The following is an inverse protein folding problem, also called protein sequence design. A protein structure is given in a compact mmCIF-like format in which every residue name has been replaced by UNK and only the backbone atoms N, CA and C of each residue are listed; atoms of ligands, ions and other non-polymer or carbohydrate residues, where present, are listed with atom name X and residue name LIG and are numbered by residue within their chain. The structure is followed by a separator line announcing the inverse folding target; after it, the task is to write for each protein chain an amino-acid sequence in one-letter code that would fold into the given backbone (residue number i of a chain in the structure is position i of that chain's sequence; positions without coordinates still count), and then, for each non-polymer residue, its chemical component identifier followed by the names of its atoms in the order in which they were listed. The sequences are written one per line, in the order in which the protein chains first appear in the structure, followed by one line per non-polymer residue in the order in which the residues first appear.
data_IF_877306226586
#
_entry.id   IF_877306226586
#
_cell.length_a   1.000
_cell.length_b   1.000
_cell.length_c   1.000
_cell.angle_alpha   90.00
_cell.angle_beta   90.00
_cell.angle_gamma   90.00
#
_symmetry.space_group_name_H-M   'P 1'
#
loop_
_entity.id
_entity.type
_entity.pdbx_description
1 polymer ?
2 polymer ?
3 non-polymer ?
4 non-polymer ?
#
# COMPACT_ATOMS: atom_id res chain seq x y z
N UNK A 2 5.72 5.22 9.45
CA UNK A 2 6.66 5.30 10.56
C UNK A 2 6.99 6.76 10.87
N UNK A 3 6.70 7.18 12.10
CA UNK A 3 6.91 8.55 12.53
C UNK A 3 7.77 8.59 13.78
N UNK A 4 8.70 9.55 13.82
CA UNK A 4 9.56 9.78 14.99
C UNK A 4 10.34 8.53 15.36
N UNK A 5 11.08 8.00 14.39
CA UNK A 5 11.89 6.80 14.58
C UNK A 5 13.34 7.22 14.76
N UNK A 6 13.90 6.95 15.94
CA UNK A 6 15.30 7.24 16.23
C UNK A 6 16.09 5.96 16.02
N UNK A 7 16.40 5.68 14.76
CA UNK A 7 17.13 4.48 14.38
C UNK A 7 18.61 4.72 14.52
N UNK A 8 19.25 4.03 15.47
CA UNK A 8 20.68 4.20 15.72
C UNK A 8 21.35 2.83 15.63
N UNK A 9 21.65 2.33 14.44
CA UNK A 9 22.29 1.02 14.33
C UNK A 9 23.64 0.98 15.03
N UNK A 10 23.94 -0.17 15.60
CA UNK A 10 25.21 -0.39 16.28
C UNK A 10 26.26 -0.96 15.34
N UNK A 11 27.26 -1.59 15.94
CA UNK A 11 28.34 -2.19 15.17
C UNK A 11 27.94 -3.50 14.53
N UNK A 12 28.05 -3.58 13.20
CA UNK A 12 27.73 -4.81 12.49
C UNK A 12 26.27 -5.21 12.58
N UNK A 13 25.37 -4.26 12.43
CA UNK A 13 23.93 -4.51 12.49
C UNK A 13 23.36 -4.46 11.07
N UNK A 14 22.59 -5.48 10.72
CA UNK A 14 21.97 -5.58 9.39
C UNK A 14 20.46 -5.56 9.58
N UNK A 15 19.80 -4.60 8.93
CA UNK A 15 18.35 -4.49 8.93
C UNK A 15 17.86 -4.54 7.50
N UNK A 16 16.88 -5.42 7.24
CA UNK A 16 16.32 -5.60 5.91
C UNK A 16 14.81 -5.44 6.02
N UNK A 17 14.26 -4.49 5.28
CA UNK A 17 12.82 -4.28 5.17
C UNK A 17 12.43 -4.64 3.75
N UNK A 18 11.65 -5.71 3.60
CA UNK A 18 11.33 -6.27 2.30
C UNK A 18 9.90 -5.94 1.94
N UNK A 19 9.71 -5.21 0.85
CA UNK A 19 8.41 -4.80 0.32
C UNK A 19 7.45 -4.27 1.39
N UNK A 20 7.81 -3.18 2.08
CA UNK A 20 6.85 -2.54 2.97
C UNK A 20 5.85 -1.71 2.19
N UNK A 21 4.70 -1.47 2.81
CA UNK A 21 3.66 -0.62 2.24
C UNK A 21 3.66 0.76 2.89
N UNK A 22 3.67 0.83 4.21
CA UNK A 22 3.77 2.08 4.96
C UNK A 22 2.65 3.05 4.58
N UNK B 1 12.28 -13.41 -1.81
CA UNK B 1 12.82 -14.17 -0.70
C UNK B 1 14.14 -13.58 -0.22
N UNK B 2 14.18 -13.22 1.07
CA UNK B 2 15.41 -12.68 1.66
C UNK B 2 16.29 -13.84 2.10
N UNK B 3 17.48 -13.94 1.52
CA UNK B 3 18.43 -15.00 1.82
C UNK B 3 19.71 -14.34 2.32
N UNK B 4 19.88 -14.28 3.64
CA UNK B 4 21.02 -13.64 4.26
C UNK B 4 21.83 -14.68 5.02
N UNK B 5 23.12 -14.75 4.75
CA UNK B 5 24.03 -15.64 5.44
C UNK B 5 25.02 -14.78 6.22
N UNK B 6 25.03 -14.94 7.53
CA UNK B 6 25.86 -14.13 8.42
C UNK B 6 27.11 -14.94 8.79
N UNK B 7 28.24 -14.59 8.17
CA UNK B 7 29.51 -15.25 8.41
C UNK B 7 29.43 -16.76 8.14
N UNK C 2 4.24 -9.94 -4.56
CA UNK C 2 4.04 -11.34 -4.94
C UNK C 2 5.36 -11.97 -5.37
N UNK C 3 5.78 -13.03 -4.68
CA UNK C 3 7.04 -13.69 -4.95
C UNK C 3 6.82 -15.17 -5.18
N UNK C 4 7.51 -15.72 -6.16
CA UNK C 4 7.49 -17.15 -6.47
C UNK C 4 6.06 -17.62 -6.77
N UNK C 5 5.43 -16.98 -7.73
CA UNK C 5 4.06 -17.30 -8.14
C UNK C 5 4.12 -18.11 -9.43
N UNK C 6 3.68 -19.36 -9.37
CA UNK C 6 3.61 -20.22 -10.54
C UNK C 6 2.19 -20.18 -11.09
N UNK C 7 1.91 -19.11 -11.85
CA UNK C 7 0.58 -18.89 -12.41
C UNK C 7 0.47 -19.65 -13.72
N UNK C 8 -0.40 -20.67 -13.75
CA UNK C 8 -0.59 -21.49 -14.94
C UNK C 8 -2.06 -21.49 -15.29
N UNK C 9 -2.56 -20.46 -15.98
CA UNK C 9 -3.98 -20.41 -16.34
C UNK C 9 -4.36 -21.58 -17.23
N UNK C 10 -5.58 -22.07 -17.03
CA UNK C 10 -6.14 -23.15 -17.83
C UNK C 10 -6.88 -22.64 -19.04
N UNK C 11 -7.76 -23.49 -19.55
CA UNK C 11 -8.55 -23.14 -20.72
C UNK C 11 -9.71 -22.21 -20.39
N UNK C 12 -9.73 -21.05 -21.03
CA UNK C 12 -10.81 -20.10 -20.82
C UNK C 12 -10.87 -19.53 -19.42
N UNK C 13 -9.73 -19.18 -18.85
CA UNK C 13 -9.64 -18.61 -17.51
C UNK C 13 -9.38 -17.11 -17.61
N UNK C 14 -10.17 -16.33 -16.88
CA UNK C 14 -10.07 -14.88 -16.88
C UNK C 14 -9.69 -14.43 -15.48
N UNK C 15 -8.57 -13.73 -15.36
CA UNK C 15 -8.13 -13.16 -14.08
C UNK C 15 -7.99 -11.65 -14.24
N UNK C 16 -8.59 -10.90 -13.33
CA UNK C 16 -8.57 -9.45 -13.36
C UNK C 16 -8.07 -8.96 -12.01
N UNK C 17 -6.97 -8.21 -12.02
CA UNK C 17 -6.43 -7.57 -10.83
C UNK C 17 -6.61 -6.07 -11.01
N UNK C 18 -7.46 -5.47 -10.19
CA UNK C 18 -7.87 -4.07 -10.36
C UNK C 18 -7.19 -3.23 -9.29
N UNK C 19 -6.37 -2.27 -9.74
CA UNK C 19 -5.65 -1.33 -8.89
C UNK C 19 -4.97 -1.99 -7.69
N UNK C 20 -4.03 -2.91 -7.93
CA UNK C 20 -3.23 -3.42 -6.81
C UNK C 20 -2.14 -2.43 -6.42
N UNK C 21 -1.67 -2.57 -5.18
CA UNK C 21 -0.57 -1.76 -4.68
C UNK C 21 0.74 -2.54 -4.66
N UNK C 22 0.72 -3.75 -4.12
CA UNK C 22 1.88 -4.65 -4.13
C UNK C 22 3.10 -3.99 -3.49
N UNK D 1 -14.81 0.29 -11.56
CA UNK D 1 -15.73 -0.83 -11.42
C UNK D 1 -15.49 -1.88 -12.50
N UNK D 2 -15.21 -3.10 -12.07
CA UNK D 2 -15.02 -4.21 -12.99
C UNK D 2 -16.37 -4.80 -13.37
N UNK D 3 -16.72 -4.74 -14.64
CA UNK D 3 -17.99 -5.24 -15.16
C UNK D 3 -17.67 -6.30 -16.21
N UNK D 4 -17.72 -7.56 -15.81
CA UNK D 4 -17.39 -8.68 -16.68
C UNK D 4 -18.64 -9.54 -16.87
N UNK D 5 -18.99 -9.81 -18.11
CA UNK D 5 -20.11 -10.67 -18.46
C UNK D 5 -19.54 -11.89 -19.17
N UNK D 6 -19.77 -13.07 -18.58
CA UNK D 6 -19.23 -14.32 -19.10
C UNK D 6 -20.31 -15.04 -19.89
N UNK D 7 -20.21 -14.98 -21.21
CA UNK D 7 -21.17 -15.62 -22.12
C UNK D 7 -22.60 -15.13 -21.86
N UNK E 2 7.35 7.89 5.69
CA UNK E 2 8.27 8.04 6.81
C UNK E 2 8.53 9.51 7.10
N UNK E 3 8.20 9.94 8.32
CA UNK E 3 8.34 11.32 8.72
C UNK E 3 9.16 11.42 10.00
N UNK E 4 10.06 12.41 10.03
CA UNK E 4 10.88 12.69 11.21
C UNK E 4 11.71 11.48 11.63
N UNK E 5 12.48 10.96 10.68
CA UNK E 5 13.34 9.80 10.91
C UNK E 5 14.76 10.30 11.11
N UNK E 6 15.31 10.07 12.31
CA UNK E 6 16.69 10.42 12.63
C UNK E 6 17.55 9.16 12.46
N UNK E 7 17.88 8.87 11.21
CA UNK E 7 18.66 7.69 10.87
C UNK E 7 20.15 8.01 11.02
N UNK E 8 20.79 7.36 12.00
CA UNK E 8 22.20 7.59 12.28
C UNK E 8 22.92 6.25 12.23
N UNK E 9 23.27 5.75 11.05
CA UNK E 9 23.96 4.46 10.98
C UNK E 9 25.30 4.48 11.70
N UNK E 10 25.64 3.35 12.31
CA UNK E 10 26.90 3.20 13.01
C UNK E 10 27.99 2.66 12.10
N UNK E 11 29.00 2.08 12.73
CA UNK E 11 30.12 1.51 11.99
C UNK E 11 29.80 0.17 11.37
N UNK E 12 29.93 0.08 10.05
CA UNK E 12 29.67 -1.18 9.35
C UNK E 12 28.24 -1.64 9.42
N UNK E 13 27.29 -0.72 9.24
CA UNK E 13 25.87 -1.04 9.27
C UNK E 13 25.32 -1.03 7.85
N UNK E 14 24.59 -2.09 7.50
CA UNK E 14 24.02 -2.24 6.17
C UNK E 14 22.51 -2.27 6.31
N UNK E 15 21.82 -1.35 5.63
CA UNK E 15 20.37 -1.30 5.60
C UNK E 15 19.90 -1.40 4.16
N UNK E 16 18.97 -2.32 3.89
CA UNK E 16 18.44 -2.54 2.56
C UNK E 16 16.92 -2.45 2.63
N UNK E 17 16.36 -1.53 1.86
CA UNK E 17 14.92 -1.39 1.73
C UNK E 17 14.56 -1.78 0.31
N UNK E 18 13.83 -2.88 0.16
CA UNK E 18 13.57 -3.48 -1.15
C UNK E 18 12.12 -3.22 -1.53
N UNK E 19 11.93 -2.50 -2.64
CA UNK E 19 10.63 -2.16 -3.21
C UNK E 19 9.63 -1.65 -2.17
N UNK E 20 9.93 -0.55 -1.49
CA UNK E 20 8.92 0.08 -0.62
C UNK E 20 7.91 0.86 -1.44
N UNK E 21 6.74 1.06 -0.85
CA UNK E 21 5.68 1.85 -1.46
C UNK E 21 5.60 3.24 -0.84
N UNK E 22 5.59 3.33 0.50
CA UNK E 22 5.61 4.59 1.22
C UNK E 22 4.47 5.51 0.79
N UNK F 1 14.90 -10.64 -5.11
CA UNK F 1 15.44 -11.36 -3.96
C UNK F 1 16.72 -10.71 -3.47
N UNK F 2 16.72 -10.33 -2.19
CA UNK F 2 17.91 -9.73 -1.58
C UNK F 2 18.83 -10.84 -1.10
N UNK F 3 20.03 -10.91 -1.66
CA UNK F 3 21.02 -11.93 -1.31
C UNK F 3 22.27 -11.20 -0.81
N UNK F 4 22.40 -11.12 0.51
CA UNK F 4 23.50 -10.41 1.14
C UNK F 4 24.33 -11.41 1.94
N UNK F 5 25.63 -11.43 1.69
CA UNK F 5 26.57 -12.28 2.43
C UNK F 5 27.50 -11.36 3.21
N UNK F 6 27.50 -11.49 4.53
CA UNK F 6 28.27 -10.64 5.42
C UNK F 6 29.55 -11.38 5.82
N UNK F 7 30.67 -11.00 5.22
CA UNK F 7 31.96 -11.62 5.50
C UNK F 7 31.94 -13.12 5.26
N UNK G 2 -11.16 3.49 -2.26
CA UNK G 2 -12.42 4.16 -1.96
C UNK G 2 -13.34 4.14 -3.18
N UNK G 3 -14.52 3.54 -3.03
CA UNK G 3 -15.46 3.40 -4.12
C UNK G 3 -16.82 3.95 -3.71
N UNK G 4 -17.46 4.67 -4.64
CA UNK G 4 -18.80 5.20 -4.45
C UNK G 4 -18.86 6.11 -3.22
N UNK G 5 -18.00 7.12 -3.19
CA UNK G 5 -17.94 8.06 -2.09
C UNK G 5 -18.63 9.35 -2.53
N UNK G 6 -19.73 9.69 -1.84
CA UNK G 6 -20.46 10.92 -2.10
C UNK G 6 -20.01 11.96 -1.08
N UNK G 7 -18.86 12.57 -1.38
CA UNK G 7 -18.25 13.56 -0.49
C UNK G 7 -18.86 14.93 -0.78
N UNK G 8 -19.61 15.46 0.17
CA UNK G 8 -20.27 16.75 0.02
C UNK G 8 -19.86 17.65 1.17
N UNK G 9 -18.69 18.28 1.11
CA UNK G 9 -18.26 19.16 2.20
C UNK G 9 -19.22 20.32 2.41
N UNK G 10 -19.39 20.71 3.67
CA UNK G 10 -20.23 21.82 4.04
C UNK G 10 -19.46 23.12 4.09
N UNK G 11 -20.01 24.08 4.83
CA UNK G 11 -19.38 25.38 4.97
C UNK G 11 -18.22 25.37 5.93
N UNK G 12 -17.04 25.77 5.44
CA UNK G 12 -15.87 25.82 6.30
C UNK G 12 -15.40 24.49 6.81
N UNK G 13 -15.39 23.46 5.96
CA UNK G 13 -14.96 22.12 6.34
C UNK G 13 -13.59 21.85 5.76
N UNK G 14 -12.68 21.37 6.60
CA UNK G 14 -11.31 21.07 6.20
C UNK G 14 -11.08 19.58 6.38
N UNK G 15 -10.70 18.91 5.30
CA UNK G 15 -10.35 17.49 5.32
C UNK G 15 -8.93 17.32 4.82
N UNK G 16 -8.12 16.61 5.58
CA UNK G 16 -6.71 16.36 5.25
C UNK G 16 -6.48 14.86 5.27
N UNK G 17 -6.03 14.32 4.14
CA UNK G 17 -5.65 12.92 4.04
C UNK G 17 -4.14 12.89 3.81
N UNK G 18 -3.40 12.39 4.78
CA UNK G 18 -1.95 12.44 4.78
C UNK G 18 -1.38 11.07 4.46
N UNK G 19 -0.64 10.99 3.35
CA UNK G 19 0.03 9.78 2.87
C UNK G 19 -0.88 8.54 2.90
N UNK G 20 -1.99 8.55 2.18
CA UNK G 20 -2.77 7.32 2.04
C UNK G 20 -2.13 6.38 1.04
N UNK G 21 -2.47 5.10 1.17
CA UNK G 21 -2.02 4.07 0.25
C UNK G 21 -3.11 3.68 -0.73
N UNK G 22 -4.32 3.40 -0.25
CA UNK G 22 -5.48 3.10 -1.09
C UNK G 22 -5.21 1.94 -2.03
N UNK H 1 4.15 15.50 9.50
CA UNK H 1 3.31 15.92 10.61
C UNK H 1 2.30 16.98 10.16
N UNK H 2 1.01 16.70 10.35
CA UNK H 2 -0.04 17.65 10.01
C UNK H 2 -0.22 18.62 11.18
N UNK H 3 0.03 19.90 10.93
CA UNK H 3 -0.10 20.94 11.94
C UNK H 3 -1.12 21.95 11.44
N UNK H 4 -2.35 21.83 11.91
CA UNK H 4 -3.46 22.68 11.49
C UNK H 4 -3.95 23.48 12.68
N UNK H 5 -4.03 24.80 12.52
CA UNK H 5 -4.54 25.69 13.54
C UNK H 5 -5.82 26.32 13.00
N UNK H 6 -6.93 26.09 13.69
CA UNK H 6 -8.24 26.56 13.26
C UNK H 6 -8.59 27.83 14.03
N UNK H 7 -8.47 28.97 13.37
CA UNK H 7 -8.77 30.27 13.96
C UNK H 7 -7.94 30.51 15.23
N UNK I 2 -9.29 5.37 -6.41
CA UNK I 2 -10.59 5.98 -6.15
C UNK I 2 -11.48 5.91 -7.39
N UNK I 3 -12.63 5.27 -7.26
CA UNK I 3 -13.55 5.07 -8.37
C UNK I 3 -14.93 5.58 -8.00
N UNK I 4 -15.58 6.26 -8.95
CA UNK I 4 -16.95 6.75 -8.80
C UNK I 4 -17.08 7.67 -7.58
N UNK I 5 -16.25 8.71 -7.56
CA UNK I 5 -16.24 9.68 -6.48
C UNK I 5 -16.98 10.93 -6.95
N UNK I 6 -18.11 11.23 -6.30
CA UNK I 6 -18.87 12.44 -6.59
C UNK I 6 -18.48 13.52 -5.59
N UNK I 7 -17.35 14.17 -5.87
CA UNK I 7 -16.80 15.18 -4.99
C UNK I 7 -17.46 16.52 -5.33
N UNK I 8 -18.25 17.05 -4.40
CA UNK I 8 -18.96 18.32 -4.59
C UNK I 8 -18.60 19.26 -3.45
N UNK I 9 -17.44 19.92 -3.50
CA UNK I 9 -17.08 20.84 -2.42
C UNK I 9 -18.09 21.96 -2.25
N UNK I 10 -18.29 22.37 -1.00
CA UNK I 10 -19.17 23.46 -0.67
C UNK I 10 -18.46 24.79 -0.63
N UNK I 11 -19.06 25.74 0.07
CA UNK I 11 -18.49 27.06 0.20
C UNK I 11 -17.34 27.12 1.19
N UNK I 12 -16.17 27.55 0.72
CA UNK I 12 -15.02 27.67 1.59
C UNK I 12 -14.52 26.35 2.15
N UNK I 13 -14.45 25.31 1.32
CA UNK I 13 -13.98 24.00 1.72
C UNK I 13 -12.58 23.77 1.18
N UNK I 14 -11.67 23.33 2.05
CA UNK I 14 -10.28 23.08 1.70
C UNK I 14 -10.00 21.61 1.90
N UNK I 15 -9.58 20.93 0.84
CA UNK I 15 -9.18 19.53 0.90
C UNK I 15 -7.74 19.40 0.42
N UNK I 16 -6.91 18.73 1.22
CA UNK I 16 -5.51 18.54 0.92
C UNK I 16 -5.22 17.05 0.98
N UNK I 17 -4.72 16.50 -0.13
CA UNK I 17 -4.28 15.11 -0.20
C UNK I 17 -2.77 15.14 -0.40
N UNK I 18 -2.04 14.68 0.60
CA UNK I 18 -0.58 14.80 0.64
C UNK I 18 0.04 13.43 0.34
N UNK I 19 0.81 13.36 -0.74
CA UNK I 19 1.53 12.17 -1.18
C UNK I 19 0.67 10.90 -1.14
N UNK I 20 -0.42 10.85 -1.89
CA UNK I 20 -1.16 9.59 -2.03
C UNK I 20 -0.47 8.65 -2.99
N UNK I 21 -0.76 7.36 -2.83
CA UNK I 21 -0.24 6.33 -3.72
C UNK I 21 -1.30 5.89 -4.73
N UNK I 22 -2.50 5.58 -4.27
CA UNK I 22 -3.63 5.21 -5.12
C UNK I 22 -3.30 4.05 -6.03
N UNK J 1 5.29 18.17 5.41
CA UNK J 1 4.41 18.58 6.49
C UNK J 1 3.38 19.59 6.01
N UNK J 2 2.10 19.26 6.18
CA UNK J 2 1.02 20.17 5.80
C UNK J 2 0.77 21.14 6.94
N UNK J 3 0.98 22.43 6.67
CA UNK J 3 0.79 23.49 7.66
C UNK J 3 -0.25 24.45 7.12
N UNK J 4 -1.49 24.29 7.56
CA UNK J 4 -2.61 25.09 7.10
C UNK J 4 -3.17 25.89 8.27
N UNK J 5 -3.29 27.20 8.08
CA UNK J 5 -3.85 28.10 9.07
C UNK J 5 -5.14 28.67 8.49
N UNK J 6 -6.26 28.41 9.16
CA UNK J 6 -7.58 28.82 8.68
C UNK J 6 -7.99 30.09 9.43
N UNK J 7 -7.90 31.23 8.75
CA UNK J 7 -8.25 32.52 9.32
C UNK J 7 -7.47 32.82 10.59
N UNK K 2 6.64 -7.58 -8.07
CA UNK K 2 6.51 -8.98 -8.43
C UNK K 2 7.86 -9.57 -8.82
N UNK K 3 8.30 -10.60 -8.10
CA UNK K 3 9.59 -11.22 -8.32
C UNK K 3 9.42 -12.72 -8.53
N UNK K 4 10.18 -13.26 -9.48
CA UNK K 4 10.21 -14.69 -9.77
C UNK K 4 8.81 -15.22 -10.10
N UNK K 5 8.17 -14.61 -11.09
CA UNK K 5 6.84 -14.99 -11.52
C UNK K 5 6.97 -15.82 -12.80
N UNK K 6 6.57 -17.09 -12.73
CA UNK K 6 6.57 -17.97 -13.89
C UNK K 6 5.16 -17.98 -14.47
N UNK K 7 4.87 -16.95 -15.26
CA UNK K 7 3.55 -16.78 -15.86
C UNK K 7 3.50 -17.57 -17.16
N UNK K 8 2.68 -18.61 -17.20
CA UNK K 8 2.55 -19.47 -18.38
C UNK K 8 1.08 -19.52 -18.78
N UNK K 9 0.58 -18.52 -19.49
CA UNK K 9 -0.84 -18.53 -19.90
C UNK K 9 -1.16 -19.74 -20.77
N UNK K 10 -2.36 -20.25 -20.61
CA UNK K 10 -2.85 -21.37 -21.40
C UNK K 10 -3.58 -20.92 -22.64
N UNK K 11 -4.41 -21.81 -23.17
CA UNK K 11 -5.18 -21.51 -24.36
C UNK K 11 -6.37 -20.62 -24.08
N UNK K 12 -6.42 -19.46 -24.73
CA UNK K 12 -7.55 -18.55 -24.57
C UNK K 12 -7.66 -17.96 -23.19
N UNK K 13 -6.54 -17.55 -22.60
CA UNK K 13 -6.52 -16.96 -21.27
C UNK K 13 -6.32 -15.45 -21.38
N UNK K 14 -7.16 -14.69 -20.69
CA UNK K 14 -7.10 -13.23 -20.71
C UNK K 14 -6.79 -12.76 -19.30
N UNK K 15 -5.70 -12.01 -19.16
CA UNK K 15 -5.31 -11.40 -17.89
C UNK K 15 -5.22 -9.89 -18.07
N UNK K 16 -5.89 -9.15 -17.19
CA UNK K 16 -5.91 -7.70 -17.24
C UNK K 16 -5.46 -7.17 -15.88
N UNK K 17 -4.40 -6.38 -15.88
CA UNK K 17 -3.91 -5.70 -14.69
C UNK K 17 -4.14 -4.21 -14.90
N UNK K 18 -5.04 -3.63 -14.12
CA UNK K 18 -5.49 -2.26 -14.32
C UNK K 18 -4.87 -1.37 -13.25
N UNK K 19 -4.08 -0.38 -13.69
CA UNK K 19 -3.42 0.61 -12.84
C UNK K 19 -2.74 -0.02 -11.60
N UNK K 20 -1.77 -0.91 -11.79
CA UNK K 20 -0.98 -1.38 -10.65
C UNK K 20 0.06 -0.34 -10.25
N UNK K 21 0.49 -0.44 -9.00
CA UNK K 21 1.55 0.41 -8.47
C UNK K 21 2.88 -0.31 -8.40
N UNK K 22 2.90 -1.51 -7.85
CA UNK K 22 4.09 -2.37 -7.80
C UNK K 22 5.26 -1.66 -7.14
N UNK L 1 -12.54 1.83 -15.80
CA UNK L 1 -13.43 0.69 -15.66
C UNK L 1 -13.13 -0.38 -16.72
N UNK L 2 -12.81 -1.59 -16.25
CA UNK L 2 -12.55 -2.70 -17.16
C UNK L 2 -13.86 -3.34 -17.55
N UNK L 3 -14.18 -3.31 -18.84
CA UNK L 3 -15.42 -3.87 -19.38
C UNK L 3 -15.04 -4.93 -20.41
N UNK L 4 -15.05 -6.19 -19.99
CA UNK L 4 -14.65 -7.32 -20.82
C UNK L 4 -15.86 -8.22 -21.03
N UNK L 5 -16.16 -8.52 -22.28
CA UNK L 5 -17.24 -9.43 -22.65
C UNK L 5 -16.61 -10.65 -23.32
N UNK L 6 -16.81 -11.82 -22.73
CA UNK L 6 -16.21 -13.06 -23.19
C UNK L 6 -17.25 -13.83 -24.00
N UNK L 7 -17.11 -13.79 -25.33
CA UNK L 7 -18.02 -14.47 -26.25
C UNK L 7 -19.46 -14.03 -26.04
N UNK M 2 8.74 10.55 1.89
CA UNK M 2 9.62 10.75 3.03
C UNK M 2 9.83 12.24 3.30
N UNK M 3 9.45 12.68 4.50
CA UNK M 3 9.52 14.08 4.87
C UNK M 3 10.31 14.24 6.16
N UNK M 4 11.17 15.26 6.20
CA UNK M 4 11.95 15.60 7.39
C UNK M 4 12.80 14.43 7.86
N UNK M 5 13.63 13.92 6.95
CA UNK M 5 14.51 12.80 7.24
C UNK M 5 15.91 13.35 7.45
N UNK M 6 16.43 13.17 8.68
CA UNK M 6 17.80 13.58 9.01
C UNK M 6 18.70 12.35 8.90
N UNK M 7 19.09 12.05 7.67
CA UNK M 7 19.91 10.88 7.38
C UNK M 7 21.38 11.25 7.57
N UNK M 8 22.01 10.66 8.58
CA UNK M 8 23.41 10.94 8.88
C UNK M 8 24.18 9.62 8.89
N UNK M 9 24.57 9.10 7.73
CA UNK M 9 25.32 7.84 7.70
C UNK M 9 26.64 7.94 8.47
N UNK M 10 27.00 6.84 9.10
CA UNK M 10 28.25 6.73 9.84
C UNK M 10 29.37 6.22 8.98
N UNK M 11 30.39 5.69 9.65
CA UNK M 11 31.54 5.15 8.95
C UNK M 11 31.28 3.78 8.36
N UNK M 12 31.46 3.67 7.04
CA UNK M 12 31.27 2.39 6.37
C UNK M 12 29.85 1.88 6.40
N UNK M 13 28.88 2.75 6.17
CA UNK M 13 27.46 2.38 6.17
C UNK M 13 26.96 2.34 4.74
N UNK M 14 26.28 1.25 4.39
CA UNK M 14 25.74 1.05 3.05
C UNK M 14 24.23 0.96 3.16
N UNK M 15 23.54 1.84 2.45
CA UNK M 15 22.08 1.83 2.37
C UNK M 15 21.65 1.69 0.92
N UNK M 16 20.78 0.73 0.66
CA UNK M 16 20.29 0.46 -0.69
C UNK M 16 18.77 0.50 -0.66
N UNK M 17 18.18 1.38 -1.47
CA UNK M 17 16.74 1.47 -1.64
C UNK M 17 16.44 1.04 -3.06
N UNK M 18 15.76 -0.11 -3.21
CA UNK M 18 15.55 -0.74 -4.50
C UNK M 18 14.11 -0.53 -4.92
N UNK M 19 13.92 0.14 -6.06
CA UNK M 19 12.63 0.42 -6.67
C UNK M 19 11.58 0.92 -5.67
N UNK M 20 11.82 2.05 -5.01
CA UNK M 20 10.77 2.66 -4.19
C UNK M 20 9.75 3.38 -5.05
N UNK M 21 8.55 3.55 -4.49
CA UNK M 21 7.49 4.29 -5.15
C UNK M 21 7.34 5.70 -4.56
N UNK M 22 7.29 5.81 -3.24
CA UNK M 22 7.24 7.09 -2.54
C UNK M 22 6.08 7.95 -3.01
N UNK N 1 17.24 -7.94 -8.26
CA UNK N 1 17.78 -8.61 -7.08
C UNK N 1 19.02 -7.90 -6.56
N UNK N 2 18.98 -7.49 -5.30
CA UNK N 2 20.12 -6.83 -4.67
C UNK N 2 21.07 -7.91 -4.14
N UNK N 3 22.28 -7.93 -4.67
CA UNK N 3 23.30 -8.91 -4.27
C UNK N 3 24.51 -8.13 -3.75
N UNK N 4 24.60 -8.00 -2.43
CA UNK N 4 25.65 -7.25 -1.78
C UNK N 4 26.50 -8.20 -0.94
N UNK N 5 27.81 -8.17 -1.15
CA UNK N 5 28.76 -8.97 -0.38
C UNK N 5 29.64 -8.00 0.40
N UNK N 6 29.60 -8.11 1.73
CA UNK N 6 30.32 -7.20 2.62
C UNK N 6 31.60 -7.90 3.08
N UNK N 7 32.72 -7.48 2.50
CA UNK N 7 34.03 -8.04 2.82
C UNK N 7 34.08 -9.56 2.62
N UNK O 2 9.09 -5.22 -11.51
CA UNK O 2 9.03 -6.64 -11.84
C UNK O 2 10.41 -7.18 -12.19
N UNK O 3 10.86 -8.18 -11.43
CA UNK O 3 12.20 -8.75 -11.61
C UNK O 3 12.09 -10.25 -11.79
N UNK O 4 12.88 -10.78 -12.72
CA UNK O 4 12.97 -12.22 -12.97
C UNK O 4 11.60 -12.82 -13.31
N UNK O 5 10.96 -12.25 -14.33
CA UNK O 5 9.66 -12.69 -14.78
C UNK O 5 9.84 -13.54 -16.02
N UNK O 6 9.49 -14.82 -15.93
CA UNK O 6 9.54 -15.74 -17.07
C UNK O 6 8.15 -15.82 -17.69
N UNK O 7 7.83 -14.82 -18.49
CA UNK O 7 6.52 -14.71 -19.13
C UNK O 7 6.53 -15.54 -20.41
N UNK O 8 5.75 -16.61 -20.43
CA UNK O 8 5.68 -17.50 -21.60
C UNK O 8 4.22 -17.62 -22.02
N UNK O 9 3.69 -16.66 -22.77
CA UNK O 9 2.29 -16.75 -23.20
C UNK O 9 2.03 -17.98 -24.05
N UNK O 10 0.84 -18.54 -23.90
CA UNK O 10 0.42 -19.69 -24.67
C UNK O 10 -0.30 -19.29 -25.93
N UNK O 11 -1.09 -20.23 -26.45
CA UNK O 11 -1.85 -19.99 -27.66
C UNK O 11 -3.09 -19.14 -27.43
N UNK O 12 -3.17 -18.00 -28.12
CA UNK O 12 -4.33 -17.14 -28.00
C UNK O 12 -4.50 -16.52 -26.63
N UNK O 13 -3.40 -16.05 -26.03
CA UNK O 13 -3.43 -15.43 -24.71
C UNK O 13 -3.29 -13.92 -24.86
N UNK O 14 -4.16 -13.17 -24.20
CA UNK O 14 -4.17 -11.72 -24.25
C UNK O 14 -3.90 -11.19 -22.85
N UNK O 15 -2.84 -10.40 -22.71
CA UNK O 15 -2.50 -9.74 -21.45
C UNK O 15 -2.46 -8.24 -21.67
N UNK O 16 -3.18 -7.51 -20.81
CA UNK O 16 -3.26 -6.06 -20.90
C UNK O 16 -2.87 -5.48 -19.55
N UNK O 17 -1.83 -4.65 -19.55
CA UNK O 17 -1.40 -3.92 -18.36
C UNK O 17 -1.68 -2.45 -18.62
N UNK O 18 -2.62 -1.89 -17.86
CA UNK O 18 -3.12 -0.53 -18.10
C UNK O 18 -2.56 0.40 -17.05
N UNK O 19 -1.80 1.40 -17.49
CA UNK O 19 -1.19 2.43 -16.66
C UNK O 19 -0.51 1.87 -15.40
N UNK O 20 0.49 1.02 -15.54
CA UNK O 20 1.29 0.61 -14.39
C UNK O 20 2.27 1.69 -13.98
N UNK O 21 2.68 1.65 -12.73
CA UNK O 21 3.69 2.56 -12.19
C UNK O 21 5.05 1.88 -12.08
N UNK O 22 5.11 0.69 -11.50
CA UNK O 22 6.33 -0.10 -11.41
C UNK O 22 7.47 0.66 -10.75
N UNK P 1 -10.30 3.23 -19.82
CA UNK P 1 -11.14 2.06 -19.67
C UNK P 1 -10.77 0.98 -20.68
N UNK P 2 -10.43 -0.20 -20.20
CA UNK P 2 -10.10 -1.33 -21.06
C UNK P 2 -11.39 -2.03 -21.47
N UNK P 3 -11.67 -2.05 -22.76
CA UNK P 3 -12.87 -2.66 -23.31
C UNK P 3 -12.43 -3.74 -24.30
N UNK P 4 -12.40 -4.98 -23.85
CA UNK P 4 -11.94 -6.11 -24.65
C UNK P 4 -13.11 -7.07 -24.86
N UNK P 5 -13.38 -7.41 -26.11
CA UNK P 5 -14.41 -8.38 -26.47
C UNK P 5 -13.72 -9.57 -27.10
N UNK P 6 -13.88 -10.74 -26.48
CA UNK P 6 -13.23 -11.96 -26.92
C UNK P 6 -14.22 -12.79 -27.72
N UNK P 7 -14.05 -12.78 -29.04
CA UNK P 7 -14.92 -13.52 -29.96
C UNK P 7 -16.38 -13.13 -29.79
N UNK Q 2 -7.36 7.07 -10.49
CA UNK Q 2 -8.69 7.64 -10.28
C UNK Q 2 -9.54 7.51 -11.54
N UNK Q 3 -10.67 6.82 -11.43
CA UNK Q 3 -11.55 6.56 -12.55
C UNK Q 3 -12.96 7.02 -12.23
N UNK Q 4 -13.61 7.65 -13.22
CA UNK Q 4 -15.00 8.09 -13.10
C UNK Q 4 -15.19 9.03 -11.92
N UNK Q 5 -14.40 10.11 -11.89
CA UNK Q 5 -14.46 11.10 -10.84
C UNK Q 5 -15.24 12.31 -11.35
N UNK Q 6 -16.39 12.58 -10.74
CA UNK Q 6 -17.20 13.75 -11.08
C UNK Q 6 -16.87 14.86 -10.09
N UNK Q 7 -15.76 15.55 -10.35
CA UNK Q 7 -15.27 16.61 -9.49
C UNK Q 7 -15.97 17.92 -9.87
N UNK Q 8 -16.81 18.43 -8.96
CA UNK Q 8 -17.55 19.66 -9.21
C UNK Q 8 -17.27 20.63 -8.08
N UNK Q 9 -16.15 21.34 -8.12
CA UNK Q 9 -15.84 22.30 -7.04
C UNK Q 9 -16.89 23.39 -6.93
N UNK Q 10 -17.14 23.80 -5.69
CA UNK Q 10 -18.09 24.87 -5.41
C UNK Q 10 -17.42 26.22 -5.38
N UNK Q 11 -18.08 27.17 -4.71
CA UNK Q 11 -17.56 28.51 -4.60
C UNK Q 11 -16.45 28.64 -3.59
N UNK Q 12 -15.29 29.10 -4.03
CA UNK Q 12 -14.15 29.28 -3.13
C UNK Q 12 -13.63 28.00 -2.53
N UNK Q 13 -13.49 26.95 -3.35
CA UNK Q 13 -12.99 25.66 -2.89
C UNK Q 13 -11.57 25.47 -3.39
N UNK Q 14 -10.66 25.10 -2.49
CA UNK Q 14 -9.26 24.90 -2.80
C UNK Q 14 -8.93 23.43 -2.56
N UNK Q 15 -8.44 22.75 -3.59
CA UNK Q 15 -7.99 21.37 -3.50
C UNK Q 15 -6.53 21.28 -3.92
N UNK Q 16 -5.71 20.67 -3.09
CA UNK Q 16 -4.28 20.53 -3.35
C UNK Q 16 -3.93 19.05 -3.25
N UNK Q 17 -3.39 18.50 -4.33
CA UNK Q 17 -2.89 17.13 -4.36
C UNK Q 17 -1.38 17.21 -4.52
N UNK Q 18 -0.65 16.80 -3.49
CA UNK Q 18 0.79 16.98 -3.43
C UNK Q 18 1.47 15.64 -3.67
N UNK Q 19 2.27 15.57 -4.73
CA UNK Q 19 3.05 14.39 -5.13
C UNK Q 19 2.24 13.09 -5.08
N UNK Q 20 1.17 12.99 -5.86
CA UNK Q 20 0.48 11.70 -5.99
C UNK Q 20 1.24 10.76 -6.91
N UNK Q 21 0.99 9.46 -6.74
CA UNK Q 21 1.58 8.44 -7.59
C UNK Q 21 0.57 7.93 -8.61
N UNK Q 22 -0.65 7.59 -8.17
CA UNK Q 22 -1.73 7.17 -9.05
C UNK Q 22 -1.33 5.99 -9.93
N UNK R 1 6.40 20.68 1.43
CA UNK R 1 5.47 21.07 2.48
C UNK R 1 4.41 22.03 1.95
N UNK R 2 3.15 21.66 2.09
CA UNK R 2 2.05 22.51 1.66
C UNK R 2 1.73 23.50 2.77
N UNK R 3 1.89 24.79 2.48
CA UNK R 3 1.64 25.86 3.44
C UNK R 3 0.57 26.77 2.85
N UNK R 4 -0.67 26.56 3.27
CA UNK R 4 -1.82 27.31 2.76
C UNK R 4 -2.43 28.12 3.89
N UNK R 5 -2.59 29.42 3.67
CA UNK R 5 -3.23 30.31 4.63
C UNK R 5 -4.52 30.82 4.01
N UNK R 6 -5.64 30.53 4.64
CA UNK R 6 -6.96 30.87 4.13
C UNK R 6 -7.44 32.14 4.83
N UNK R 7 -7.38 33.27 4.13
CA UNK R 7 -7.80 34.57 4.66
C UNK R 7 -7.06 34.91 5.95
N UNK S 2 2.66 -0.18 16.91
CA UNK S 2 3.65 -0.21 17.97
C UNK S 2 4.11 1.20 18.32
N UNK S 3 3.91 1.59 19.58
CA UNK S 3 4.24 2.93 20.05
C UNK S 3 5.15 2.84 21.26
N UNK S 4 6.15 3.72 21.29
CA UNK S 4 7.08 3.84 22.42
C UNK S 4 7.78 2.52 22.71
N UNK S 5 8.43 1.98 21.69
CA UNK S 5 9.16 0.71 21.79
C UNK S 5 10.65 1.03 21.91
N UNK S 6 11.24 0.67 23.05
CA UNK S 6 12.67 0.84 23.28
C UNK S 6 13.35 -0.49 23.00
N UNK S 7 13.58 -0.73 21.70
CA UNK S 7 14.18 -1.98 21.24
C UNK S 7 15.70 -1.85 21.31
N UNK S 8 16.32 -2.62 22.20
CA UNK S 8 17.76 -2.57 22.39
C UNK S 8 18.32 -3.98 22.22
N UNK S 9 18.53 -4.44 20.99
CA UNK S 9 19.07 -5.80 20.79
C UNK S 9 20.44 -5.96 21.42
N UNK S 10 20.69 -7.16 21.94
CA UNK S 10 21.96 -7.51 22.53
C UNK S 10 22.92 -8.11 21.53
N UNK S 11 23.90 -8.84 22.05
CA UNK S 11 24.88 -9.48 21.21
C UNK S 11 24.36 -10.73 20.54
N UNK S 12 24.40 -10.75 19.21
CA UNK S 12 23.95 -11.92 18.46
C UNK S 12 22.48 -12.23 18.60
N UNK S 13 21.63 -11.20 18.54
CA UNK S 13 20.19 -11.35 18.65
C UNK S 13 19.56 -11.20 17.28
N UNK S 14 18.70 -12.14 16.93
CA UNK S 14 18.01 -12.15 15.63
C UNK S 14 16.51 -12.02 15.88
N UNK S 15 15.91 -10.97 15.31
CA UNK S 15 14.47 -10.77 15.39
C UNK S 15 13.91 -10.72 13.98
N UNK S 16 12.86 -11.51 13.74
CA UNK S 16 12.22 -11.59 12.43
C UNK S 16 10.73 -11.32 12.62
N UNK S 17 10.23 -10.29 11.94
CA UNK S 17 8.81 -9.99 11.92
C UNK S 17 8.32 -10.25 10.51
N UNK S 18 7.46 -11.25 10.34
CA UNK S 18 7.04 -11.73 9.04
C UNK S 18 5.62 -11.28 8.78
N UNK S 19 5.43 -10.49 7.71
CA UNK S 19 4.15 -9.96 7.26
C UNK S 19 3.28 -9.40 8.41
N UNK S 20 3.75 -8.38 9.12
CA UNK S 20 2.89 -7.71 10.09
C UNK S 20 1.92 -6.76 9.38
N UNK S 21 0.83 -6.47 10.08
CA UNK S 21 -0.17 -5.53 9.58
C UNK S 21 -0.05 -4.18 10.28
N UNK S 22 0.04 -4.18 11.61
CA UNK S 22 0.25 -2.96 12.40
C UNK S 22 -0.79 -1.90 12.11
N UNK T 1 7.25 -18.73 4.60
CA UNK T 1 7.79 -19.58 5.67
C UNK T 1 9.17 -19.12 6.10
N UNK T 2 9.29 -18.81 7.39
CA UNK T 2 10.58 -18.39 7.95
C UNK T 2 11.38 -19.63 8.30
N UNK T 3 12.54 -19.80 7.66
CA UNK T 3 13.42 -20.94 7.87
C UNK T 3 14.78 -20.40 8.32
N UNK T 4 15.00 -20.41 9.63
CA UNK T 4 16.22 -19.87 10.24
C UNK T 4 16.97 -21.01 10.91
N UNK T 5 18.25 -21.16 10.56
CA UNK T 5 19.12 -22.15 11.18
C UNK T 5 20.20 -21.40 11.94
N UNK T 6 20.27 -21.62 13.25
CA UNK T 6 21.19 -20.91 14.13
C UNK T 6 22.39 -21.81 14.40
N UNK T 7 23.51 -21.53 13.74
CA UNK T 7 24.75 -22.30 13.88
C UNK T 7 24.53 -23.77 13.58
N UNK U 2 -0.63 -14.57 2.40
CA UNK U 2 -0.95 -15.93 1.98
C UNK U 2 0.30 -16.63 1.45
N UNK U 3 0.67 -17.74 2.08
CA UNK U 3 1.86 -18.49 1.73
C UNK U 3 1.51 -19.94 1.45
N UNK U 4 2.13 -20.50 0.41
CA UNK U 4 1.98 -21.91 0.04
C UNK U 4 0.51 -22.26 -0.20
N UNK U 5 -0.13 -21.52 -1.11
CA UNK U 5 -1.53 -21.73 -1.45
C UNK U 5 -1.58 -22.48 -2.78
N UNK U 6 -2.13 -23.70 -2.74
CA UNK U 6 -2.31 -24.50 -3.94
C UNK U 6 -3.75 -24.33 -4.41
N UNK U 7 -3.98 -23.22 -5.12
CA UNK U 7 -5.31 -22.87 -5.60
C UNK U 7 -5.54 -23.56 -6.94
N UNK U 8 -6.47 -24.51 -6.97
CA UNK U 8 -6.78 -25.26 -8.18
C UNK U 8 -8.27 -25.13 -8.46
N UNK U 9 -8.71 -24.04 -9.08
CA UNK U 9 -10.15 -23.88 -9.37
C UNK U 9 -10.66 -24.99 -10.28
N UNK U 10 -11.91 -25.38 -10.05
CA UNK U 10 -12.57 -26.39 -10.85
C UNK U 10 -13.34 -25.77 -12.01
N UNK U 11 -14.31 -26.53 -12.51
CA UNK U 11 -15.12 -26.07 -13.61
C UNK U 11 -16.18 -25.07 -13.20
N UNK U 12 -16.15 -23.89 -13.79
CA UNK U 12 -17.14 -22.87 -13.48
C UNK U 12 -17.09 -22.36 -12.06
N UNK U 13 -15.89 -22.11 -11.54
CA UNK U 13 -15.71 -21.61 -10.18
C UNK U 13 -15.33 -20.13 -10.24
N UNK U 14 -16.03 -19.33 -9.43
CA UNK U 14 -15.81 -17.89 -9.38
C UNK U 14 -15.35 -17.54 -7.98
N UNK U 15 -14.17 -16.92 -7.88
CA UNK U 15 -13.62 -16.44 -6.63
C UNK U 15 -13.37 -14.95 -6.73
N UNK U 16 -13.89 -14.19 -5.76
CA UNK U 16 -13.76 -12.75 -5.73
C UNK U 16 -13.15 -12.36 -4.39
N UNK U 17 -12.01 -11.68 -4.43
CA UNK U 17 -11.36 -11.14 -3.23
C UNK U 17 -11.44 -9.62 -3.36
N UNK U 18 -12.20 -9.00 -2.47
CA UNK U 18 -12.50 -7.58 -2.55
C UNK U 18 -11.71 -6.82 -1.49
N UNK U 19 -10.85 -5.91 -1.93
CA UNK U 19 -10.01 -5.06 -1.09
C UNK U 19 -9.33 -5.82 0.05
N UNK U 20 -8.48 -6.80 -0.27
CA UNK U 20 -7.67 -7.42 0.78
C UNK U 20 -6.49 -6.54 1.15
N UNK U 21 -5.97 -6.76 2.35
CA UNK U 21 -4.80 -6.05 2.85
C UNK U 21 -3.55 -6.93 2.77
N UNK U 22 -3.63 -8.16 3.25
CA UNK U 22 -2.54 -9.13 3.17
C UNK U 22 -1.26 -8.61 3.76
N UNK V 1 -19.14 -2.65 -3.25
CA UNK V 1 -20.14 -3.70 -3.10
C UNK V 1 -20.03 -4.72 -4.23
N UNK V 2 -19.83 -5.99 -3.86
CA UNK V 2 -19.75 -7.06 -4.84
C UNK V 2 -21.16 -7.53 -5.16
N UNK V 3 -21.56 -7.38 -6.42
CA UNK V 3 -22.89 -7.77 -6.89
C UNK V 3 -22.71 -8.80 -8.01
N UNK V 4 -22.83 -10.08 -7.64
CA UNK V 4 -22.63 -11.19 -8.58
C UNK V 4 -23.94 -11.94 -8.73
N UNK V 5 -24.37 -12.12 -9.98
CA UNK V 5 -25.58 -12.89 -10.29
C UNK V 5 -25.13 -14.12 -11.08
N UNK V 6 -25.42 -15.30 -10.54
CA UNK V 6 -25.00 -16.57 -11.12
C UNK V 6 -26.17 -17.16 -11.89
N UNK V 7 -26.13 -17.06 -13.22
CA UNK V 7 -27.17 -17.57 -14.09
C UNK V 7 -28.54 -16.99 -13.75
N UNK W 2 4.31 2.52 13.17
CA UNK W 2 5.28 2.55 14.26
C UNK W 2 5.67 3.99 14.60
N UNK W 3 5.43 4.39 15.85
CA UNK W 3 5.70 5.74 16.29
C UNK W 3 6.59 5.72 17.53
N UNK W 4 7.55 6.64 17.57
CA UNK W 4 8.45 6.82 18.71
C UNK W 4 9.20 5.53 19.03
N UNK W 5 9.89 4.99 18.03
CA UNK W 5 10.67 3.76 18.17
C UNK W 5 12.13 4.13 18.33
N UNK W 6 12.70 3.82 19.49
CA UNK W 6 14.13 4.06 19.74
C UNK W 6 14.87 2.75 19.49
N UNK W 7 15.13 2.50 18.21
CA UNK W 7 15.80 1.27 17.78
C UNK W 7 17.31 1.46 17.88
N UNK W 8 17.94 0.73 18.80
CA UNK W 8 19.39 0.84 19.01
C UNK W 8 19.99 -0.55 18.88
N UNK W 9 20.25 -1.02 17.67
CA UNK W 9 20.84 -2.35 17.50
C UNK W 9 22.21 -2.46 18.17
N UNK W 10 22.49 -3.63 18.70
CA UNK W 10 23.76 -3.92 19.34
C UNK W 10 24.76 -4.50 18.36
N UNK W 11 25.76 -5.19 18.92
CA UNK W 11 26.79 -5.79 18.10
C UNK W 11 26.34 -7.08 17.45
N UNK W 12 26.40 -7.12 16.11
CA UNK W 12 26.02 -8.32 15.39
C UNK W 12 24.55 -8.68 15.49
N UNK W 13 23.68 -7.68 15.40
CA UNK W 13 22.24 -7.89 15.48
C UNK W 13 21.63 -7.78 14.09
N UNK W 14 20.81 -8.77 13.73
CA UNK W 14 20.16 -8.82 12.43
C UNK W 14 18.65 -8.75 12.65
N UNK W 15 18.02 -7.75 12.05
CA UNK W 15 16.57 -7.60 12.08
C UNK W 15 16.03 -7.59 10.67
N UNK W 16 15.02 -8.43 10.41
CA UNK W 16 14.42 -8.56 9.10
C UNK W 16 12.92 -8.36 9.25
N UNK W 17 12.39 -7.36 8.55
CA UNK W 17 10.95 -7.11 8.49
C UNK W 17 10.51 -7.41 7.08
N UNK W 18 9.70 -8.45 6.91
CA UNK W 18 9.32 -8.97 5.61
C UNK W 18 7.88 -8.58 5.30
N UNK W 19 7.70 -7.82 4.23
CA UNK W 19 6.40 -7.34 3.74
C UNK W 19 5.49 -6.81 4.85
N UNK W 20 5.90 -5.76 5.55
CA UNK W 20 4.99 -5.10 6.49
C UNK W 20 4.00 -4.21 5.75
N UNK W 21 2.87 -3.95 6.42
CA UNK W 21 1.86 -3.06 5.89
C UNK W 21 1.92 -1.69 6.57
N UNK W 22 1.97 -1.66 7.90
CA UNK W 22 2.12 -0.43 8.67
C UNK W 22 1.02 0.58 8.34
N UNK X 1 9.91 -16.03 1.30
CA UNK X 1 10.45 -16.84 2.38
C UNK X 1 11.81 -16.31 2.85
N UNK X 2 11.90 -15.98 4.13
CA UNK X 2 13.15 -15.50 4.70
C UNK X 2 14.00 -16.70 5.10
N UNK X 3 15.16 -16.82 4.47
CA UNK X 3 16.09 -17.93 4.73
C UNK X 3 17.41 -17.33 5.21
N UNK X 4 17.61 -17.30 6.52
CA UNK X 4 18.79 -16.71 7.13
C UNK X 4 19.57 -17.80 7.84
N UNK X 5 20.86 -17.90 7.54
CA UNK X 5 21.77 -18.85 8.18
C UNK X 5 22.80 -18.03 8.95
N UNK X 6 22.84 -18.24 10.27
CA UNK X 6 23.72 -17.47 11.15
C UNK X 6 24.94 -18.32 11.46
N UNK X 7 26.07 -18.01 10.82
CA UNK X 7 27.33 -18.72 11.00
C UNK X 7 27.18 -20.22 10.72
N UNK Y 2 -14.83 -0.13 5.99
CA UNK Y 2 -16.03 0.60 6.38
C UNK Y 2 -16.99 0.71 5.20
N UNK Y 3 -18.20 0.19 5.38
CA UNK Y 3 -19.20 0.16 4.33
C UNK Y 3 -20.49 0.80 4.83
N UNK Y 4 -21.12 1.60 3.97
CA UNK Y 4 -22.41 2.24 4.24
C UNK Y 4 -22.35 3.08 5.52
N UNK Y 5 -21.41 4.02 5.54
CA UNK Y 5 -21.22 4.92 6.67
C UNK Y 5 -21.84 6.26 6.32
N UNK Y 6 -22.87 6.65 7.07
CA UNK Y 6 -23.52 7.95 6.89
C UNK Y 6 -22.94 8.91 7.93
N UNK Y 7 -21.76 9.44 7.61
CA UNK Y 7 -21.04 10.35 8.50
C UNK Y 7 -21.57 11.76 8.28
N UNK Y 8 -22.22 12.31 9.30
CA UNK Y 8 -22.80 13.66 9.23
C UNK Y 8 -22.26 14.48 10.40
N UNK Y 9 -21.05 15.02 10.30
CA UNK Y 9 -20.50 15.81 11.40
C UNK Y 9 -21.36 17.03 11.70
N UNK Y 10 -21.43 17.37 12.99
CA UNK Y 10 -22.17 18.52 13.45
C UNK Y 10 -21.31 19.77 13.51
N UNK Y 11 -21.75 20.73 14.31
CA UNK Y 11 -21.02 21.97 14.47
C UNK Y 11 -19.81 21.84 15.37
N UNK Y 12 -18.63 22.15 14.84
CA UNK Y 12 -17.42 22.10 15.64
C UNK Y 12 -17.04 20.69 16.08
N UNK Y 13 -17.15 19.72 15.20
CA UNK Y 13 -16.80 18.34 15.49
C UNK Y 13 -15.48 17.98 14.83
N UNK Y 14 -14.58 17.40 15.61
CA UNK Y 14 -13.24 17.02 15.13
C UNK Y 14 -13.12 15.51 15.23
N UNK Y 15 -12.84 14.86 14.11
CA UNK Y 15 -12.61 13.42 14.06
C UNK Y 15 -11.23 13.17 13.48
N UNK Y 16 -10.44 12.36 14.19
CA UNK Y 16 -9.08 12.03 13.77
C UNK Y 16 -8.95 10.52 13.72
N UNK Y 17 -8.61 9.99 12.55
CA UNK Y 17 -8.33 8.57 12.37
C UNK Y 17 -6.84 8.45 12.07
N UNK Y 18 -6.11 7.84 12.98
CA UNK Y 18 -4.65 7.80 12.91
C UNK Y 18 -4.20 6.40 12.50
N UNK Y 19 -3.52 6.31 11.36
CA UNK Y 19 -2.97 5.08 10.80
C UNK Y 19 -3.98 3.91 10.84
N UNK Y 20 -5.11 4.02 10.16
CA UNK Y 20 -5.99 2.87 10.01
C UNK Y 20 -5.47 1.92 8.95
N UNK Y 21 -5.90 0.66 9.05
CA UNK Y 21 -5.57 -0.35 8.07
C UNK Y 21 -6.73 -0.62 7.11
N UNK Y 22 -7.93 -0.82 7.65
CA UNK Y 22 -9.14 -0.99 6.86
C UNK Y 22 -9.01 -2.13 5.85
N UNK Z 1 1.88 10.18 17.44
CA UNK Z 1 1.12 10.62 18.60
C UNK Z 1 0.18 11.77 18.26
N UNK Z 2 -1.11 11.57 18.50
CA UNK Z 2 -2.11 12.62 18.24
C UNK Z 2 -2.16 13.54 19.45
N UNK Z 3 -1.83 14.80 19.25
CA UNK Z 3 -1.82 15.81 20.30
C UNK Z 3 -2.79 16.93 19.90
N UNK Z 4 -4.01 16.87 20.42
CA UNK Z 4 -5.06 17.81 20.08
C UNK Z 4 -5.43 18.59 21.33
N UNK Z 5 -5.41 19.92 21.23
CA UNK Z 5 -5.82 20.81 22.31
C UNK Z 5 -7.06 21.56 21.86
N UNK Z 6 -8.16 21.38 22.59
CA UNK Z 6 -9.45 21.96 22.23
C UNK Z 6 -9.66 23.21 23.07
N UNK Z 7 -9.49 24.38 22.45
CA UNK Z 7 -9.65 25.67 23.12
C UNK Z 7 -8.76 25.79 24.35
N UNK AA 2 -13.02 1.77 1.82
CA UNK AA 2 -14.25 2.47 2.17
C UNK AA 2 -15.20 2.52 0.97
N UNK AA 3 -16.39 1.96 1.14
CA UNK AA 3 -17.38 1.87 0.07
C UNK AA 3 -18.69 2.47 0.53
N UNK AA 4 -19.33 3.23 -0.37
CA UNK AA 4 -20.65 3.81 -0.12
C UNK AA 4 -20.65 4.69 1.13
N UNK AA 5 -19.74 5.66 1.15
CA UNK AA 5 -19.62 6.59 2.26
C UNK AA 5 -20.28 7.90 1.88
N UNK AA 6 -21.34 8.27 2.60
CA UNK AA 6 -22.03 9.54 2.39
C UNK AA 6 -21.50 10.54 3.42
N UNK AA 7 -20.35 11.10 3.11
CA UNK AA 7 -19.68 12.05 4.00
C UNK AA 7 -20.25 13.45 3.75
N UNK AA 8 -20.95 13.99 4.74
CA UNK AA 8 -21.56 15.31 4.62
C UNK AA 8 -21.08 16.17 5.78
N UNK AA 9 -19.89 16.76 5.70
CA UNK AA 9 -19.41 17.60 6.80
C UNK AA 9 -20.32 18.78 7.07
N UNK AA 10 -20.43 19.15 8.34
CA UNK AA 10 -21.22 20.28 8.75
C UNK AA 10 -20.40 21.55 8.81
N UNK AA 11 -20.90 22.51 9.58
CA UNK AA 11 -20.22 23.78 9.73
C UNK AA 11 -19.03 23.71 10.66
N UNK AA 12 -17.86 24.06 10.15
CA UNK AA 12 -16.65 24.06 10.98
C UNK AA 12 -16.22 22.70 11.45
N UNK AA 13 -16.28 21.70 10.58
CA UNK AA 13 -15.90 20.33 10.92
C UNK AA 13 -14.54 20.02 10.29
N UNK AA 14 -13.63 19.49 11.09
CA UNK AA 14 -12.29 19.15 10.66
C UNK AA 14 -12.11 17.64 10.80
N UNK AA 15 -11.79 16.99 9.68
CA UNK AA 15 -11.49 15.56 9.67
C UNK AA 15 -10.09 15.34 9.12
N UNK AA 16 -9.28 14.58 9.86
CA UNK AA 16 -7.90 14.30 9.48
C UNK AA 16 -7.72 12.79 9.46
N UNK AA 17 -7.33 12.25 8.31
CA UNK AA 17 -7.00 10.84 8.17
C UNK AA 17 -5.50 10.76 7.90
N UNK AA 18 -4.76 10.20 8.84
CA UNK AA 18 -3.29 10.21 8.80
C UNK AA 18 -2.80 8.83 8.43
N UNK AA 19 -2.08 8.75 7.31
CA UNK AA 19 -1.48 7.51 6.78
C UNK AA 19 -2.43 6.31 6.81
N UNK AA 20 -3.56 6.38 6.12
CA UNK AA 20 -4.39 5.19 5.97
C UNK AA 20 -3.82 4.24 4.93
N UNK AA 21 -4.20 2.97 5.05
CA UNK AA 21 -3.81 1.94 4.09
C UNK AA 21 -4.93 1.61 3.13
N UNK AA 22 -6.14 1.38 3.64
CA UNK AA 22 -7.33 1.14 2.82
C UNK AA 22 -7.13 0.00 1.85
N UNK BA 1 3.04 12.93 13.42
CA UNK BA 1 2.23 13.36 14.55
C UNK BA 1 1.27 14.47 14.16
N UNK BA 2 -0.02 14.22 14.37
CA UNK BA 2 -1.05 15.22 14.09
C UNK BA 2 -1.17 16.16 15.27
N UNK BA 3 -0.88 17.44 15.04
CA UNK BA 3 -0.93 18.47 16.08
C UNK BA 3 -1.94 19.54 15.64
N UNK BA 4 -3.16 19.44 16.13
CA UNK BA 4 -4.24 20.35 15.76
C UNK BA 4 -4.67 21.14 16.99
N UNK BA 5 -4.70 22.45 16.86
CA UNK BA 5 -5.16 23.35 17.91
C UNK BA 5 -6.42 24.04 17.41
N UNK BA 6 -7.52 23.83 18.12
CA UNK BA 6 -8.83 24.36 17.74
C UNK BA 6 -9.10 25.62 18.54
N UNK BA 7 -8.96 26.78 17.91
CA UNK BA 7 -9.19 28.07 18.54
C UNK BA 7 -8.32 28.26 19.79
N UNK CA 2 1.80 -12.24 -1.13
CA UNK CA 2 1.54 -13.62 -1.54
C UNK CA 2 2.82 -14.29 -2.01
N UNK CA 3 3.21 -15.38 -1.35
CA UNK CA 3 4.44 -16.08 -1.66
C UNK CA 3 4.15 -17.55 -1.92
N UNK CA 4 4.82 -18.10 -2.94
CA UNK CA 4 4.72 -19.51 -3.28
C UNK CA 4 3.27 -19.93 -3.56
N UNK CA 5 2.64 -19.23 -4.49
CA UNK CA 5 1.26 -19.49 -4.88
C UNK CA 5 1.28 -20.27 -6.19
N UNK CA 6 0.78 -21.51 -6.15
CA UNK CA 6 0.65 -22.33 -7.35
C UNK CA 6 -0.77 -22.22 -7.86
N UNK CA 7 -1.02 -21.14 -8.58
CA UNK CA 7 -2.35 -20.84 -9.11
C UNK CA 7 -2.52 -21.56 -10.44
N UNK CA 8 -3.42 -22.54 -10.48
CA UNK CA 8 -3.66 -23.33 -11.69
C UNK CA 8 -5.15 -23.26 -12.01
N UNK CA 9 -5.61 -22.20 -12.66
CA UNK CA 9 -7.04 -22.09 -13.00
C UNK CA 9 -7.49 -23.23 -13.90
N UNK CA 10 -8.73 -23.66 -13.70
CA UNK CA 10 -9.32 -24.70 -14.50
C UNK CA 10 -10.08 -24.14 -15.69
N UNK CA 11 -11.00 -24.94 -16.21
CA UNK CA 11 -11.80 -24.53 -17.34
C UNK CA 11 -12.90 -23.57 -16.97
N UNK CA 12 -12.90 -22.39 -17.59
CA UNK CA 12 -13.94 -21.41 -17.33
C UNK CA 12 -13.95 -20.87 -15.91
N UNK CA 13 -12.77 -20.58 -15.37
CA UNK CA 13 -12.64 -20.04 -14.02
C UNK CA 13 -12.33 -18.55 -14.09
N UNK CA 14 -13.08 -17.75 -13.32
CA UNK CA 14 -12.92 -16.31 -13.29
C UNK CA 14 -12.50 -15.91 -11.88
N UNK CA 15 -11.34 -15.26 -11.76
CA UNK CA 15 -10.86 -14.74 -10.49
C UNK CA 15 -10.66 -13.24 -10.62
N UNK CA 16 -11.23 -12.49 -9.67
CA UNK CA 16 -11.14 -11.03 -9.67
C UNK CA 16 -10.60 -10.59 -8.32
N UNK CA 17 -9.47 -9.89 -8.33
CA UNK CA 17 -8.88 -9.30 -7.13
C UNK CA 17 -9.00 -7.79 -7.28
N UNK CA 18 -9.82 -7.17 -6.43
CA UNK CA 18 -10.18 -5.77 -6.55
C UNK CA 18 -9.44 -4.97 -5.48
N UNK CA 19 -8.60 -4.03 -5.91
CA UNK CA 19 -7.83 -3.14 -5.07
C UNK CA 19 -7.14 -3.86 -3.89
N UNK CA 20 -6.25 -4.81 -4.16
CA UNK CA 20 -5.45 -5.38 -3.09
C UNK CA 20 -4.32 -4.45 -2.70
N UNK CA 21 -3.83 -4.62 -1.47
CA UNK CA 21 -2.70 -3.87 -0.96
C UNK CA 21 -1.42 -4.70 -0.99
N UNK CA 22 -1.47 -5.93 -0.48
CA UNK CA 22 -0.34 -6.87 -0.52
C UNK CA 22 0.91 -6.28 0.10
N UNK DA 1 -16.96 -1.10 -7.53
CA UNK DA 1 -17.92 -2.19 -7.39
C UNK DA 1 -17.75 -3.22 -8.50
N UNK DA 2 -17.51 -4.46 -8.10
CA UNK DA 2 -17.37 -5.56 -9.06
C UNK DA 2 -18.75 -6.09 -9.41
N UNK DA 3 -19.12 -5.97 -10.69
CA UNK DA 3 -20.42 -6.42 -11.19
C UNK DA 3 -20.17 -7.46 -12.27
N UNK DA 4 -20.25 -8.73 -11.90
CA UNK DA 4 -19.98 -9.85 -12.80
C UNK DA 4 -21.27 -10.65 -12.98
N UNK DA 5 -21.65 -10.87 -14.24
CA UNK DA 5 -22.81 -11.68 -14.58
C UNK DA 5 -22.30 -12.92 -15.32
N UNK DA 6 -22.57 -14.09 -14.77
CA UNK DA 6 -22.09 -15.35 -15.32
C UNK DA 6 -23.21 -16.01 -16.11
N UNK DA 7 -23.13 -15.92 -17.43
CA UNK DA 7 -24.13 -16.49 -18.33
C UNK DA 7 -25.53 -15.96 -18.03
#
# INVERSE_FOLDING_TARGET
XCDNIKHVPGGGSVQIVYKPVC
SVQIVYK
XCDNIKHVPGGGSVQIVYKPVC
SVQIVYK
XCDNIKHVPGGGSVQIVYKPVC
SVQIVYK
XCDNIKHVPGGGSVQIVYKPVC
SVQIVYK
XCDNIKHVPGGGSVQIVYKPVC
SVQIVYK
XCDNIKHVPGGGSVQIVYKPVC
SVQIVYK
XCDNIKHVPGGGSVQIVYKPVC
SVQIVYK
XCDNIKHVPGGGSVQIVYKPVC
SVQIVYK
XCDNIKHVPGGGSVQIVYKPVC
SVQIVYK
XCDNIKHVPGGGSVQIVYKPVC
SVQIVYK
XCDNIKHVPGGGSVQIVYKPVC
SVQIVYK
XCDNIKHVPGGGSVQIVYKPVC
SVQIVYK
XCDNIKHVPGGGSVQIVYKPVC
SVQIVYK
XCDNIKHVPGGGSVQIVYKPVC
SVQIVYK
XCDNIKHVPGGGSVQIVYKPVC
SVQIVYK
#
